data_IF_979495710280
#
_entry.id   IF_979495710280
#
_cell.length_a   1.000
_cell.length_b   1.000
_cell.length_c   1.000
_cell.angle_alpha   90.00
_cell.angle_beta   90.00
_cell.angle_gamma   90.00
#
_symmetry.space_group_name_H-M   'P 1'
#
loop_
_entity.id
_entity.type
_entity.pdbx_description
1 polymer ?
#
# COMPACT_ATOMS: atom_id res chain seq x y z
N UNK A 1 -33.04 14.51 -22.05
CA UNK A 1 -33.55 13.24 -22.29
C UNK A 1 -33.70 12.89 -23.41
N UNK A 2 -33.96 13.73 -24.44
CA UNK A 2 -33.78 13.65 -26.01
C UNK A 2 -32.65 12.59 -26.78
N UNK A 3 -31.44 12.83 -26.25
CA UNK A 3 -30.23 12.41 -26.79
C UNK A 3 -30.02 10.54 -25.73
N UNK A 4 -30.38 10.55 -24.58
CA UNK A 4 -29.78 9.59 -23.98
C UNK A 4 -30.92 8.82 -23.30
N UNK A 5 -32.40 9.21 -23.21
CA UNK A 5 -33.49 8.54 -22.73
C UNK A 5 -33.32 8.49 -21.10
N UNK A 6 -33.76 7.56 -21.22
CA UNK A 6 -33.80 6.58 -19.42
C UNK A 6 -32.46 6.43 -18.64
N UNK A 7 -31.13 6.85 -19.68
CA UNK A 7 -29.55 6.57 -19.29
C UNK A 7 -28.79 7.85 -19.00
N UNK A 8 -29.68 9.31 -18.71
CA UNK A 8 -29.35 10.45 -18.53
C UNK A 8 -28.86 10.78 -16.91
N UNK A 9 -28.29 11.61 -16.69
CA UNK A 9 -27.75 12.10 -15.47
C UNK A 9 -29.22 12.38 -14.36
N UNK A 10 -29.59 11.93 -13.36
CA UNK A 10 -30.67 12.41 -12.36
C UNK A 10 -30.21 14.03 -12.84
N UNK A 11 -31.28 15.16 -12.20
CA UNK A 11 -31.18 16.89 -12.39
C UNK A 11 -30.26 17.00 -11.15
N UNK A 12 -30.12 16.30 -9.94
CA UNK A 12 -29.47 16.70 -8.85
C UNK A 12 -28.20 16.56 -9.13
N UNK A 13 -27.46 15.51 -10.13
CA UNK A 13 -26.34 14.76 -10.52
C UNK A 13 -25.76 15.81 -11.46
N UNK A 14 -26.87 16.26 -12.32
CA UNK A 14 -26.40 17.52 -13.57
C UNK A 14 -25.86 18.86 -12.72
N UNK A 15 -27.07 19.32 -11.48
CA UNK A 15 -26.43 21.12 -10.19
C UNK A 15 -25.25 20.83 -9.74
N UNK A 16 -24.80 19.31 -9.34
CA UNK A 16 -23.75 19.19 -9.09
C UNK A 16 -22.58 19.25 -9.25
N UNK A 17 -22.65 18.77 -11.09
CA UNK A 17 -21.24 18.83 -11.96
C UNK A 17 -21.10 20.10 -12.24
N UNK A 18 -22.29 20.61 -12.74
CA UNK A 18 -22.18 21.98 -13.04
C UNK A 18 -21.69 23.27 -11.73
N UNK A 19 -21.85 22.96 -10.91
CA UNK A 19 -21.60 23.35 -9.64
C UNK A 19 -20.08 23.65 -9.72
N UNK A 20 -19.69 21.97 -9.63
CA UNK A 20 -18.10 21.58 -9.85
C UNK A 20 -17.10 21.84 -10.67
N UNK A 21 -17.90 22.38 -11.93
CA UNK A 21 -17.34 22.30 -13.17
C UNK A 21 -17.46 24.43 -12.83
N UNK A 22 -18.46 25.08 -12.41
CA UNK A 22 -18.03 26.45 -12.09
C UNK A 22 -17.16 27.20 -11.12
N UNK A 23 -16.53 26.31 -10.49
CA UNK A 23 -15.64 26.34 -9.55
C UNK A 23 -14.28 25.70 -9.46
N UNK A 24 -14.08 25.44 -11.19
CA UNK A 24 -12.94 25.39 -11.56
C UNK A 24 -12.22 23.69 -11.67
N UNK A 25 -13.04 22.88 -11.00
CA UNK A 25 -12.80 21.31 -11.62
C UNK A 25 -12.48 21.12 -13.38
N UNK A 26 -11.69 20.24 -13.61
CA UNK A 26 -11.89 20.57 -15.35
C UNK A 26 -12.02 18.80 -15.23
N UNK A 27 -11.59 18.38 -14.38
CA UNK A 27 -11.60 16.62 -14.94
C UNK A 27 -12.90 16.13 -14.65
N UNK A 28 -13.11 15.00 -15.11
CA UNK A 28 -14.68 14.52 -15.40
C UNK A 28 -14.04 13.09 -14.75
N UNK A 29 -13.18 12.35 -14.30
CA UNK A 29 -13.06 11.33 -13.55
C UNK A 29 -13.54 11.56 -11.95
N UNK A 30 -13.20 10.31 -11.40
CA UNK A 30 -13.95 10.43 -10.41
C UNK A 30 -12.62 10.77 -9.43
N UNK A 31 -13.49 11.53 -8.37
CA UNK A 31 -11.98 12.30 -7.62
C UNK A 31 -11.38 10.84 -6.34
N UNK A 32 -10.66 11.10 -5.72
CA UNK A 32 -10.05 9.68 -4.84
C UNK A 32 -11.47 9.73 -3.85
N UNK A 33 -11.66 8.64 -3.75
CA UNK A 33 -12.88 8.48 -2.62
C UNK A 33 -12.30 8.07 -1.59
N UNK A 34 -13.20 8.41 -0.39
CA UNK A 34 -12.12 8.12 0.86
C UNK A 34 -12.72 6.36 1.21
N UNK A 35 -11.77 5.35 0.80
CA UNK A 35 -12.08 4.23 1.32
C UNK A 35 -11.98 4.07 2.68
N UNK A 36 -12.41 2.64 3.33
CA UNK A 36 -12.95 2.09 4.86
C UNK A 36 -11.09 2.76 4.88
N UNK A 37 -10.43 3.16 5.90
CA UNK A 37 -8.98 3.05 6.78
C UNK A 37 -8.91 1.59 6.87
N UNK A 38 -7.83 1.42 6.47
CA UNK A 38 -7.71 0.04 6.85
C UNK A 38 -7.51 -0.13 8.85
N UNK A 39 -7.93 -0.97 9.73
CA UNK A 39 -7.74 -0.72 10.94
C UNK A 39 -6.26 -1.04 11.01
N UNK A 40 -5.93 -1.81 10.49
CA UNK A 40 -4.37 -2.88 10.93
C UNK A 40 -3.24 -1.89 10.61
N UNK A 41 -3.04 -1.02 9.45
CA UNK A 41 -2.48 0.09 9.17
C UNK A 41 -2.30 1.00 10.16
N UNK A 42 -2.06 1.11 11.35
CA UNK A 42 -1.93 1.74 12.54
C UNK A 42 -0.49 2.14 12.47
N UNK A 43 0.03 3.66 12.79
CA UNK A 43 1.72 3.88 12.54
C UNK A 43 2.41 3.00 13.41
N UNK A 44 2.12 2.85 14.77
CA UNK A 44 2.68 1.86 15.78
C UNK A 44 2.56 0.32 15.20
N UNK A 45 1.67 -0.37 14.57
CA UNK A 45 2.04 -1.35 13.90
C UNK A 45 2.96 -1.52 13.02
N UNK A 46 3.02 -0.29 12.20
CA UNK A 46 4.15 0.05 10.74
C UNK A 46 5.32 -0.14 11.28
N UNK A 47 5.37 0.81 12.43
CA UNK A 47 7.28 1.00 13.44
C UNK A 47 7.26 -0.38 14.25
N UNK A 48 6.54 -1.27 14.67
CA UNK A 48 6.66 -2.36 15.17
C UNK A 48 7.50 -3.49 13.88
N UNK A 49 6.62 -3.32 13.17
CA UNK A 49 6.93 -4.24 12.03
C UNK A 49 8.50 -4.15 10.95
N UNK A 50 8.28 -2.62 11.08
CA UNK A 50 9.81 -1.92 10.39
C UNK A 50 11.12 -2.62 11.60
N UNK A 51 10.79 -2.23 12.47
CA UNK A 51 12.10 -2.72 13.57
C UNK A 51 12.02 -3.89 13.35
N UNK A 52 11.24 -4.81 13.86
CA UNK A 52 11.67 -6.39 13.97
C UNK A 52 12.36 -6.74 12.64
N UNK A 53 11.47 -6.53 11.19
CA UNK A 53 12.78 -7.00 9.96
C UNK A 53 13.77 -6.04 9.89
N UNK A 54 13.83 -5.06 10.69
CA UNK A 54 15.12 -4.65 10.66
C UNK A 54 16.81 -4.89 11.72
N UNK A 55 16.42 -5.46 12.88
CA UNK A 55 16.73 -6.29 13.41
C UNK A 55 16.69 -7.71 13.19
N UNK A 56 16.17 -8.32 12.63
CA UNK A 56 16.50 -9.65 11.48
C UNK A 56 15.76 -9.48 10.12
N UNK A 57 16.60 -9.61 9.06
CA UNK A 57 16.03 -9.04 8.10
C UNK A 57 15.57 -11.02 7.12
N UNK A 58 15.87 -11.73 7.67
CA UNK A 58 15.66 -13.21 7.33
C UNK A 58 14.34 -13.79 7.94
N UNK A 59 13.40 -12.83 8.76
CA UNK A 59 12.29 -13.25 9.12
C UNK A 59 11.29 -13.89 7.78
N UNK A 60 10.80 -14.47 8.00
CA UNK A 60 9.52 -14.92 6.93
C UNK A 60 8.49 -14.10 7.81
N UNK A 61 7.37 -13.80 6.69
CA UNK A 61 6.31 -12.70 6.85
C UNK A 61 5.03 -13.66 8.06
N UNK A 62 5.46 -15.28 7.77
CA UNK A 62 4.50 -16.21 9.13
C UNK A 62 5.26 -15.80 10.38
N UNK A 63 6.45 -15.53 10.52
CA UNK A 63 7.28 -15.51 11.56
C UNK A 63 7.11 -14.39 12.55
N UNK A 64 7.18 -13.06 11.53
CA UNK A 64 6.85 -11.70 12.55
C UNK A 64 5.29 -11.49 12.41
N UNK A 65 4.07 -11.98 11.79
CA UNK A 65 2.78 -12.56 12.11
C UNK A 65 2.83 -13.14 13.81
N UNK A 66 3.73 -14.12 13.60
CA UNK A 66 3.07 -14.74 14.86
C UNK A 66 4.00 -13.54 15.78
N UNK A 67 5.19 -12.90 16.22
CA UNK A 67 5.69 -12.40 16.85
C UNK A 67 4.79 -11.72 17.36
N UNK A 68 4.23 -10.82 16.40
CA UNK A 68 3.51 -9.33 16.78
C UNK A 68 1.99 -9.65 16.89
N UNK A 69 2.00 -10.90 16.90
CA UNK A 69 -0.06 -11.34 16.75
C UNK A 69 -0.78 -10.47 15.84
N UNK A 70 -0.33 -10.31 14.55
CA UNK A 70 -0.76 -10.09 13.58
C UNK A 70 -1.33 -10.88 12.41
N UNK A 71 -2.07 -10.20 11.72
CA UNK A 71 -2.63 -11.26 10.54
C UNK A 71 -1.70 -11.07 9.40
N UNK A 72 -1.38 -12.75 9.01
CA UNK A 72 -0.49 -12.42 7.59
C UNK A 72 -0.31 -12.23 6.54
N UNK A 73 -1.70 -11.51 6.33
CA UNK A 73 -1.81 -10.45 5.16
C UNK A 73 -1.55 -9.17 5.73
N UNK A 74 -1.86 -8.91 6.63
CA UNK A 74 -1.56 -7.50 7.24
C UNK A 74 -0.17 -7.06 7.43
N UNK A 75 0.79 -7.75 7.59
CA UNK A 75 2.21 -7.88 7.99
C UNK A 75 2.75 -7.90 6.33
N UNK A 76 2.12 -8.99 5.43
CA UNK A 76 2.50 -8.65 4.21
C UNK A 76 2.22 -7.38 3.28
N UNK A 77 1.19 -6.71 3.58
CA UNK A 77 0.60 -5.94 2.80
C UNK A 77 1.77 -4.52 3.90
N UNK A 78 1.73 -4.51 4.83
CA UNK A 78 2.95 -3.47 5.51
C UNK A 78 4.17 -3.52 4.94
N UNK A 79 4.76 -4.44 4.72
CA UNK A 79 5.63 -4.67 3.88
C UNK A 79 6.01 -4.76 2.64
N UNK A 80 4.85 -4.88 1.69
CA UNK A 80 5.10 -4.65 0.73
C UNK A 80 4.20 -3.03 -0.02
N UNK A 81 3.31 -2.92 0.66
CA UNK A 81 2.14 -1.71 0.19
C UNK A 81 3.25 -0.32 0.60
N UNK A 82 3.50 -0.61 2.19
CA UNK A 82 3.29 0.69 2.94
C UNK A 82 4.43 0.83 3.13
N UNK A 83 5.48 -0.22 2.89
CA UNK A 83 7.15 0.11 3.34
C UNK A 83 7.94 -0.31 2.18
N UNK A 84 7.15 -0.84 1.13
CA UNK A 84 7.87 -0.64 -0.18
C UNK A 84 8.85 -1.74 -0.64
N UNK A 85 8.83 -2.73 0.44
CA UNK A 85 10.13 -3.87 0.99
C UNK A 85 9.72 -4.73 -0.35
N UNK A 86 10.85 -5.60 -0.88
CA UNK A 86 10.59 -6.53 -1.62
C UNK A 86 11.99 -7.52 -1.13
N UNK A 87 11.20 -9.08 -1.12
CA UNK A 87 12.37 -10.19 -0.80
C UNK A 87 13.48 -10.37 -1.70
N UNK A 88 14.53 -9.98 -1.10
CA UNK A 88 15.63 -10.29 -1.83
C UNK A 88 16.55 -11.66 -1.72
N UNK A 89 16.32 -12.86 -2.41
CA UNK A 89 17.56 -13.96 -2.25
C UNK A 89 19.16 -13.49 -1.53
N UNK A 90 19.72 -13.78 -0.58
CA UNK A 90 20.66 -14.04 -0.32
C UNK A 90 21.58 -14.65 -1.40
N UNK A 91 22.32 -13.58 -1.82
CA UNK A 91 24.14 -14.45 -2.37
C UNK A 91 24.67 -14.95 -1.75
N UNK A 92 25.26 -16.09 -2.21
CA UNK A 92 26.31 -17.10 -2.33
C UNK A 92 27.56 -16.23 -1.59
N UNK A 93 28.08 -16.63 -0.79
CA UNK A 93 29.53 -15.88 -0.43
C UNK A 93 30.21 -16.79 0.09
N UNK A 94 31.34 -17.23 -0.80
CA UNK A 94 32.39 -18.09 -0.18
C UNK A 94 32.52 -18.28 1.23
N UNK A 95 33.20 -19.40 1.90
CA UNK A 95 33.44 -19.30 3.39
C UNK A 95 34.32 -18.82 3.75
N UNK A 96 35.28 -19.20 2.87
CA UNK A 96 36.64 -18.30 3.31
C UNK A 96 37.19 -17.55 2.01
N UNK A 97 37.09 -16.16 2.29
CA UNK A 97 37.94 -15.24 1.40
C UNK A 97 39.45 -15.88 1.33
N UNK A 98 39.93 -15.99 -0.31
CA UNK A 98 41.07 -16.23 0.12
C UNK A 98 42.02 -15.06 -0.08
N UNK A 99 43.03 -14.59 0.07
CA UNK A 99 43.69 -12.94 0.51
C UNK A 99 43.41 -12.21 -0.54
N UNK A 100 43.68 -12.27 -1.79
CA UNK A 100 43.28 -11.73 -3.23
C UNK A 100 42.03 -11.41 -3.16
N UNK A 101 40.85 -11.53 -2.28
CA UNK A 101 39.39 -11.59 -2.28
C UNK A 101 38.86 -10.66 -1.44
N UNK A 102 39.95 -10.17 -0.31
CA UNK A 102 39.94 -9.25 0.85
C UNK A 102 39.89 -8.04 0.69
N UNK A 103 40.81 -7.69 -0.58
CA UNK A 103 41.22 -6.15 -1.15
C UNK A 103 39.92 -6.09 -2.05
#
# INVERSE_FOLDING_TARGET
QKAYGESCLSKTQTYEWYKAFKEGREEVQDLPRSGRPSTISTDENIEKIKKTVIENRRLSVREVARELEMSHMSVRNILTEVLGMRRVAARLVPKELNFLQKE
#
